data_IF_279180141772
#
_entry.id   IF_279180141772
#
_cell.length_a   1.000
_cell.length_b   1.000
_cell.length_c   1.000
_cell.angle_alpha   90.00
_cell.angle_beta   90.00
_cell.angle_gamma   90.00
#
_symmetry.space_group_name_H-M   'P 1'
#
loop_
_entity.id
_entity.type
_entity.pdbx_description
1 polymer ?
#
# COMPACT_ATOMS: atom_id res chain seq x y z
N UNK A 1 -3.50 -16.55 12.38
CA UNK A 1 -2.24 -16.67 12.85
C UNK A 1 -2.24 -15.40 13.76
N UNK A 2 -1.57 -15.90 15.28
CA UNK A 2 -1.53 -15.30 16.79
C UNK A 2 -0.19 -14.70 16.78
N UNK A 3 1.07 -15.25 15.91
CA UNK A 3 2.38 -14.81 16.22
C UNK A 3 2.62 -13.37 15.17
N UNK A 4 4.01 -12.45 15.92
CA UNK A 4 4.65 -11.90 15.02
C UNK A 4 6.23 -11.89 15.24
N UNK A 5 6.51 -11.41 13.65
CA UNK A 5 8.46 -11.55 14.58
C UNK A 5 8.69 -10.11 14.73
N UNK A 6 9.63 -10.25 16.18
CA UNK A 6 9.74 -9.49 16.70
C UNK A 6 11.62 -9.89 17.09
N UNK A 7 12.35 -8.94 17.37
CA UNK A 7 14.17 -9.01 17.70
C UNK A 7 14.05 -10.55 17.25
N UNK A 8 14.07 -10.88 16.42
CA UNK A 8 15.00 -12.27 15.90
C UNK A 8 13.99 -13.54 15.50
N UNK A 9 12.81 -13.62 15.95
CA UNK A 9 11.75 -14.51 16.06
C UNK A 9 10.40 -14.50 16.14
N UNK A 10 9.67 -15.57 15.99
CA UNK A 10 8.24 -15.26 16.16
C UNK A 10 7.79 -15.71 17.77
N UNK A 11 6.65 -14.62 18.27
CA UNK A 11 6.27 -15.24 19.38
C UNK A 11 4.85 -14.59 19.56
N UNK A 12 4.16 -14.58 20.40
CA UNK A 12 2.69 -13.92 21.13
C UNK A 12 3.14 -12.71 20.86
N UNK A 13 1.85 -12.04 20.38
CA UNK A 13 2.27 -10.30 21.04
C UNK A 13 2.15 -9.95 22.18
N UNK A 14 1.52 -10.56 22.74
CA UNK A 14 1.85 -10.08 24.04
C UNK A 14 3.17 -10.14 24.74
N UNK A 15 4.13 -10.90 24.46
CA UNK A 15 5.35 -11.01 24.25
C UNK A 15 6.67 -9.64 23.89
N UNK A 16 5.86 -9.24 22.78
CA UNK A 16 6.45 -8.27 21.33
C UNK A 16 6.31 -6.75 22.24
N UNK A 17 6.76 -6.78 23.71
CA UNK A 17 6.86 -5.44 24.00
C UNK A 17 7.70 -4.22 23.30
N UNK A 18 6.83 -3.15 23.42
CA UNK A 18 7.44 -1.90 22.68
C UNK A 18 7.33 -0.54 23.71
N UNK A 19 8.47 -0.03 23.63
CA UNK A 19 8.83 1.33 24.61
C UNK A 19 7.53 2.01 24.56
N UNK A 20 6.97 2.83 25.58
CA UNK A 20 6.46 3.91 25.53
C UNK A 20 7.24 5.18 24.74
N UNK A 21 8.13 5.17 24.95
CA UNK A 21 9.34 6.02 24.08
C UNK A 21 9.69 5.75 22.69
N UNK A 22 8.59 4.82 22.24
CA UNK A 22 8.50 4.98 20.60
C UNK A 22 7.98 5.69 19.88
N UNK A 23 9.13 6.37 18.91
CA UNK A 23 9.04 7.42 17.94
C UNK A 23 7.57 7.59 16.86
N UNK A 24 7.41 6.23 16.91
CA UNK A 24 5.98 5.59 16.39
C UNK A 24 4.71 6.07 16.93
N UNK A 25 4.84 5.61 18.00
CA UNK A 25 3.83 5.87 19.11
C UNK A 25 3.58 7.29 19.49
N UNK A 26 4.59 7.83 19.92
CA UNK A 26 4.70 9.47 20.11
C UNK A 26 4.20 10.36 19.36
N UNK A 27 4.79 10.28 17.49
CA UNK A 27 4.88 11.10 16.86
C UNK A 27 4.46 11.07 15.72
N UNK A 28 3.96 9.21 15.83
CA UNK A 28 3.25 8.94 14.27
C UNK A 28 4.52 8.61 13.32
N UNK A 29 6.13 8.71 13.96
CA UNK A 29 7.09 8.40 12.94
C UNK A 29 7.90 7.33 12.61
N UNK A 30 6.85 6.35 12.32
CA UNK A 30 7.26 5.01 11.51
C UNK A 30 6.99 4.94 10.04
N UNK A 31 7.49 4.08 9.59
CA UNK A 31 7.83 3.15 8.23
C UNK A 31 7.26 2.19 8.18
N UNK A 32 6.31 1.65 7.06
CA UNK A 32 6.16 0.32 7.07
C UNK A 32 6.03 -0.24 5.07
N UNK A 33 6.31 -1.46 4.82
CA UNK A 33 6.05 -2.30 3.86
C UNK A 33 4.98 -3.33 3.91
N UNK A 34 4.06 -3.68 3.15
CA UNK A 34 2.97 -4.72 3.07
C UNK A 34 3.45 -4.89 1.39
N UNK A 35 3.03 -6.51 1.11
CA UNK A 35 3.30 -7.13 0.14
C UNK A 35 2.92 -8.77 0.53
N UNK A 36 2.22 -9.48 -0.56
CA UNK A 36 1.78 -11.06 -0.35
C UNK A 36 3.50 -11.54 -0.63
N UNK A 37 3.25 -12.78 0.09
CA UNK A 37 3.91 -14.16 -0.34
C UNK A 37 3.31 -14.72 -0.83
N UNK A 38 3.71 -15.49 -1.95
CA UNK A 38 3.43 -16.83 -2.59
C UNK A 38 3.79 -17.83 -2.59
N UNK A 39 3.48 -18.77 -2.13
CA UNK A 39 4.46 -20.22 -2.29
C UNK A 39 6.03 -20.28 -1.38
N UNK A 40 5.84 -19.21 -0.29
CA UNK A 40 7.20 -18.39 0.71
C UNK A 40 7.86 -17.38 -0.36
N UNK A 41 7.27 -17.32 -1.15
CA UNK A 41 8.05 -15.86 -2.00
C UNK A 41 7.31 -14.80 -2.19
N UNK A 42 8.20 -13.59 -1.88
CA UNK A 42 7.79 -12.11 -1.73
C UNK A 42 7.52 -11.57 -2.87
N UNK A 43 6.42 -11.32 -3.36
CA UNK A 43 5.90 -10.51 -4.89
C UNK A 43 6.59 -9.25 -4.36
N UNK A 44 7.83 -8.86 -5.70
CA UNK A 44 8.19 -7.40 -5.71
C UNK A 44 9.34 -6.75 -4.95
N UNK A 45 9.70 -7.90 -3.87
CA UNK A 45 10.47 -7.39 -2.93
C UNK A 45 11.47 -6.23 -2.72
N UNK A 46 12.45 -6.51 -3.89
CA UNK A 46 13.41 -5.79 -4.28
C UNK A 46 12.84 -4.15 -4.35
N UNK A 47 11.64 -3.84 -5.18
CA UNK A 47 11.30 -2.74 -5.00
C UNK A 47 10.42 -2.16 -3.78
N UNK A 48 9.89 -2.91 -3.10
CA UNK A 48 9.58 -2.57 -1.58
C UNK A 48 10.79 -2.39 -0.55
N UNK A 49 11.86 -2.96 -0.81
CA UNK A 49 13.00 -2.90 0.18
C UNK A 49 13.79 -1.61 0.02
N UNK A 50 13.84 -0.93 -1.26
CA UNK A 50 14.31 -0.11 -1.91
C UNK A 50 13.09 1.10 -1.98
N UNK A 51 12.29 1.03 -1.47
CA UNK A 51 11.34 2.15 -0.79
C UNK A 51 11.42 2.19 0.18
N UNK A 52 11.63 1.38 0.76
CA UNK A 52 11.63 1.49 2.70
C UNK A 52 13.00 2.22 3.14
N UNK A 53 14.09 1.82 1.95
CA UNK A 53 15.53 2.37 2.30
C UNK A 53 15.27 3.85 1.93
N UNK A 54 14.65 4.27 0.62
CA UNK A 54 14.42 5.87 0.76
C UNK A 54 13.60 6.46 1.77
N UNK A 55 12.60 5.76 2.39
CA UNK A 55 12.03 6.66 3.89
C UNK A 55 12.99 6.77 5.00
N UNK A 56 14.07 5.38 5.15
CA UNK A 56 14.80 5.29 6.17
C UNK A 56 16.05 6.30 6.01
N UNK A 57 16.53 6.81 4.40
CA UNK A 57 17.28 7.96 4.33
C UNK A 57 16.60 9.26 4.85
N UNK A 58 15.45 9.88 4.26
CA UNK A 58 14.62 10.32 4.66
C UNK A 58 14.50 11.35 6.24
N UNK A 59 14.59 9.80 6.86
CA UNK A 59 14.46 10.16 8.54
C UNK A 59 15.74 10.03 9.30
N UNK A 60 16.82 9.86 8.75
CA UNK A 60 18.23 9.00 8.70
C UNK A 60 18.39 8.02 10.06
N UNK A 61 17.10 6.91 9.27
CA UNK A 61 17.01 5.88 9.85
C UNK A 61 18.27 4.96 9.27
N UNK A 62 19.00 3.62 9.74
CA UNK A 62 19.90 3.07 9.39
C UNK A 62 18.79 1.39 8.73
N UNK A 63 18.42 1.45 7.64
CA UNK A 63 17.75 0.57 7.14
C UNK A 63 18.39 -0.92 8.08
N UNK A 64 17.64 -1.63 8.66
CA UNK A 64 17.38 -2.94 8.62
C UNK A 64 18.12 -3.80 7.68
N UNK A 65 18.81 -4.92 7.89
CA UNK A 65 19.63 -5.37 6.48
C UNK A 65 18.51 -6.79 5.94
N UNK A 66 18.34 -6.75 4.46
CA UNK A 66 17.87 -7.60 3.72
C UNK A 66 17.49 -8.99 4.26
N UNK A 67 18.60 -9.08 5.06
CA UNK A 67 18.60 -11.11 5.86
C UNK A 67 17.66 -11.09 6.76
N UNK A 68 17.21 -10.28 7.95
CA UNK A 68 16.08 -9.98 8.43
C UNK A 68 14.79 -10.03 8.18
N UNK A 69 14.44 -9.54 7.19
CA UNK A 69 13.59 -9.69 6.21
C UNK A 69 13.16 -10.90 6.02
N UNK A 70 14.32 -11.21 5.31
CA UNK A 70 13.60 -12.72 4.69
C UNK A 70 13.52 -13.74 5.94
N UNK A 71 14.59 -13.61 6.98
CA UNK A 71 14.42 -14.43 7.98
C UNK A 71 13.14 -14.26 8.55
N UNK A 72 12.64 -13.14 8.72
CA UNK A 72 10.91 -13.22 9.07
C UNK A 72 9.63 -13.58 8.46
N UNK A 73 9.83 -13.51 6.62
CA UNK A 73 9.09 -14.38 6.16
C UNK A 73 9.51 -15.90 5.78
N UNK A 74 10.53 -16.21 6.06
CA UNK A 74 11.02 -17.82 6.39
C UNK A 74 9.96 -18.46 7.34
N UNK A 75 9.83 -17.69 8.31
CA UNK A 75 9.58 -18.11 10.10
C UNK A 75 8.18 -18.04 9.62
N UNK A 76 7.81 -17.16 8.81
CA UNK A 76 6.08 -17.28 9.09
C UNK A 76 5.61 -18.33 7.49
N UNK A 77 6.33 -18.38 6.71
CA UNK A 77 6.46 -19.42 5.48
C UNK A 77 6.29 -20.86 6.15
N UNK A 78 7.04 -21.11 7.09
CA UNK A 78 7.22 -22.39 8.25
C UNK A 78 5.90 -22.25 9.40
N UNK A 79 5.30 -21.53 9.30
CA UNK A 79 4.55 -22.15 10.07
C UNK A 79 3.20 -21.73 9.48
N UNK A 80 3.18 -21.37 8.11
CA UNK A 80 1.57 -21.66 7.32
C UNK A 80 1.75 -23.68 6.76
N UNK A 81 0.74 -23.58 6.26
CA UNK A 81 0.39 -24.78 5.34
C UNK A 81 1.46 -24.53 4.05
N UNK A 82 1.75 -25.67 3.82
CA UNK A 82 2.74 -25.57 2.64
C UNK A 82 2.23 -25.08 1.60
N UNK A 83 2.62 -24.35 0.15
CA UNK A 83 2.27 -23.46 -0.49
C UNK A 83 0.65 -22.63 -0.21
N UNK A 84 1.03 -22.20 0.96
CA UNK A 84 -0.02 -21.01 1.67
C UNK A 84 0.44 -19.60 1.41
N UNK A 85 -0.80 -18.70 0.72
CA UNK A 85 0.02 -17.29 0.16
C UNK A 85 -0.36 -16.68 1.73
N UNK A 86 -0.05 -15.51 1.81
CA UNK A 86 -0.05 -14.80 3.25
C UNK A 86 -0.01 -13.32 2.85
N UNK A 87 -0.08 -12.15 3.34
CA UNK A 87 -0.01 -10.65 3.02
C UNK A 87 1.28 -10.72 4.76
N UNK A 88 2.60 -10.20 4.41
CA UNK A 88 3.12 -9.29 5.34
C UNK A 88 2.78 -8.67 5.67
N UNK A 89 3.31 -7.46 6.48
CA UNK A 89 3.35 -6.48 6.96
C UNK A 89 4.81 -6.03 7.89
N UNK A 90 5.46 -5.03 7.65
CA UNK A 90 6.87 -4.93 7.91
C UNK A 90 6.67 -3.32 8.68
N UNK A 91 6.91 -3.21 9.81
CA UNK A 91 6.94 -1.80 10.22
C UNK A 91 8.31 -1.73 11.29
N UNK A 92 8.64 -0.30 10.97
CA UNK A 92 9.91 0.16 11.47
C UNK A 92 9.89 1.78 11.93
N UNK A 93 9.98 1.98 13.35
CA UNK A 93 10.24 3.02 14.29
C UNK A 93 11.55 2.82 14.90
N UNK A 94 11.64 4.08 15.86
CA UNK A 94 12.57 3.56 16.92
C UNK A 94 12.48 4.10 17.94
N UNK A 95 13.14 3.68 19.29
CA UNK A 95 12.89 3.82 20.55
C UNK A 95 14.17 4.87 20.93
N UNK A 96 13.38 6.04 21.74
CA UNK A 96 14.17 7.04 21.92
C UNK A 96 14.71 6.84 23.07
N UNK A 97 15.97 7.87 23.74
CA UNK A 97 16.96 8.01 24.58
C UNK A 97 15.90 9.03 25.53
N UNK A 98 15.64 8.62 27.15
CA UNK A 98 15.08 9.91 27.95
C UNK A 98 15.79 10.93 28.07
N UNK A 99 15.12 12.24 28.27
CA UNK A 99 13.78 12.49 27.98
C UNK A 99 13.40 12.53 26.36
N UNK A 100 12.28 11.80 26.43
CA UNK A 100 11.84 12.29 24.71
C UNK A 100 11.12 13.52 24.50
N UNK A 101 10.95 14.03 23.64
CA UNK A 101 10.23 15.27 23.28
C UNK A 101 10.40 15.73 21.88
N UNK A 102 9.58 16.49 21.22
CA UNK A 102 9.64 17.01 20.05
C UNK A 102 10.71 17.55 19.32
N UNK A 103 11.66 17.64 20.14
CA UNK A 103 13.22 17.98 19.55
C UNK A 103 13.97 17.22 19.84
N UNK A 104 13.77 15.96 20.48
CA UNK A 104 14.95 14.85 20.93
C UNK A 104 14.98 13.97 19.84
N UNK A 105 16.20 13.89 19.15
CA UNK A 105 16.70 13.26 17.75
C UNK A 105 17.32 12.02 18.10
N UNK A 106 18.00 12.05 19.58
CA UNK A 106 18.62 10.40 19.93
C UNK A 106 17.81 9.02 19.83
N UNK A 107 18.17 8.44 19.19
CA UNK A 107 17.67 7.15 19.04
C UNK A 107 18.60 6.12 19.64
N UNK A 108 17.71 5.44 20.61
CA UNK A 108 18.56 3.98 21.71
C UNK A 108 18.48 3.45 20.84
N UNK A 109 17.83 2.71 19.82
CA UNK A 109 17.77 1.32 18.67
C UNK A 109 16.62 1.42 17.41
N UNK A 110 16.80 0.90 16.52
CA UNK A 110 15.34 0.80 15.89
C UNK A 110 14.72 -0.23 16.52
N UNK A 111 13.55 0.07 16.36
CA UNK A 111 12.03 -1.26 16.33
C UNK A 111 11.89 -1.49 15.37
N UNK A 112 12.07 -3.25 15.27
CA UNK A 112 11.66 -3.63 13.56
C UNK A 112 10.74 -4.91 13.90
N UNK A 113 9.40 -5.07 13.82
CA UNK A 113 8.44 -6.04 13.53
C UNK A 113 7.94 -6.90 11.91
N UNK A 114 7.53 -7.28 12.11
CA UNK A 114 6.28 -8.14 11.34
C UNK A 114 5.23 -8.99 11.58
N UNK A 115 4.17 -8.24 10.95
CA UNK A 115 3.20 -9.15 10.92
C UNK A 115 2.37 -10.23 9.96
N UNK A 116 2.10 -10.90 9.78
CA UNK A 116 1.28 -12.07 8.60
C UNK A 116 0.12 -12.19 9.09
N UNK A 117 -0.90 -11.99 7.67
CA UNK A 117 -2.29 -12.11 7.73
C UNK A 117 -2.67 -12.91 6.51
N UNK A 118 -4.19 -13.81 6.26
CA UNK A 118 -4.37 -13.92 5.07
C UNK A 118 -4.87 -13.18 4.03
N UNK A 119 -4.46 -13.73 2.94
CA UNK A 119 -4.86 -12.64 1.68
C UNK A 119 -6.37 -12.37 1.59
N UNK A 120 -7.00 -11.07 1.03
CA UNK A 120 -8.09 -11.11 0.94
C UNK A 120 -8.63 -11.41 -0.27
N UNK A 121 -7.81 -11.15 -1.00
CA UNK A 121 -8.10 -11.84 -2.26
C UNK A 121 -6.48 -12.81 -2.85
N UNK A 122 -7.05 -13.69 -4.22
CA UNK A 122 -6.38 -14.01 -4.29
C UNK A 122 -5.85 -13.86 -5.44
N UNK A 123 -4.24 -14.24 -5.82
CA UNK A 123 -3.64 -13.58 -6.82
C UNK A 123 -4.34 -14.29 -8.38
N UNK A 124 -4.63 -16.17 -8.19
CA UNK A 124 -4.92 -17.02 -9.08
C UNK A 124 -6.35 -16.31 -9.29
N UNK A 125 -7.19 -15.61 -8.55
CA UNK A 125 -8.50 -15.52 -9.07
C UNK A 125 -8.79 -15.23 -10.59
N UNK A 126 -9.49 -15.97 -11.32
CA UNK A 126 -9.51 -15.76 -12.92
C UNK A 126 -10.62 -14.42 -13.38
N UNK A 127 -10.82 -13.27 -12.55
CA UNK A 127 -11.43 -11.97 -12.34
C UNK A 127 -10.30 -11.41 -11.34
N UNK A 128 -10.55 -9.85 -11.22
CA UNK A 128 -10.22 -9.01 -10.34
C UNK A 128 -11.20 -9.22 -9.13
N UNK A 129 -11.40 -9.13 -7.74
CA UNK A 129 -12.12 -8.75 -6.79
C UNK A 129 -12.81 -7.03 -7.22
N UNK A 130 -14.30 -7.22 -7.28
CA UNK A 130 -15.38 -5.54 -6.86
C UNK A 130 -15.38 -5.47 -5.85
N UNK A 131 -15.12 -3.95 -5.33
CA UNK A 131 -15.42 -3.35 -4.15
C UNK A 131 -16.50 -1.95 -5.07
N UNK A 132 -16.47 -1.33 -3.77
CA UNK A 132 -17.32 0.35 -3.57
C UNK A 132 -16.09 1.16 -3.38
N UNK A 133 -16.18 2.36 -3.46
CA UNK A 133 -15.58 3.53 -3.02
C UNK A 133 -16.15 4.97 -3.11
N UNK A 134 -15.74 5.46 -1.76
CA UNK A 134 -15.83 6.45 -1.30
C UNK A 134 -15.07 7.92 -1.98
N UNK A 135 -15.08 9.05 -1.30
CA UNK A 135 -14.35 10.09 -1.56
C UNK A 135 -14.35 10.49 -0.40
N UNK A 136 -12.74 10.97 0.34
CA UNK A 136 -12.38 11.24 1.55
C UNK A 136 -12.81 12.54 2.13
N UNK A 137 -13.62 13.44 2.89
CA UNK A 137 -13.85 14.26 3.39
C UNK A 137 -12.50 15.56 3.96
N UNK A 138 -11.27 14.45 3.53
CA UNK A 138 -10.22 14.97 4.33
C UNK A 138 -9.48 15.38 3.14
N UNK A 139 -8.83 16.82 2.91
CA UNK A 139 -8.34 17.58 1.90
C UNK A 139 -6.57 16.96 2.14
N UNK A 140 -5.77 15.99 0.86
CA UNK A 140 -4.55 15.72 0.81
C UNK A 140 -3.86 16.92 1.04
N UNK A 141 -2.66 16.86 1.67
CA UNK A 141 -1.17 17.18 1.42
C UNK A 141 -0.62 17.39 0.07
N UNK A 142 -0.10 18.39 -0.13
CA UNK A 142 0.16 18.30 -1.64
C UNK A 142 1.61 17.79 -1.24
N UNK A 143 2.41 17.73 -2.32
CA UNK A 143 4.01 17.07 -1.73
C UNK A 143 4.73 17.91 -1.89
N UNK A 144 4.77 19.12 -1.50
CA UNK A 144 5.72 19.74 -0.77
C UNK A 144 5.17 20.24 0.61
N UNK A 145 3.85 20.07 1.19
CA UNK A 145 3.69 20.33 2.63
C UNK A 145 4.01 19.09 3.29
N UNK A 146 3.85 17.80 2.87
CA UNK A 146 4.60 16.42 3.75
C UNK A 146 5.47 15.49 3.09
N UNK A 147 5.75 14.98 3.03
CA UNK A 147 6.68 13.79 2.70
C UNK A 147 5.61 12.42 2.46
N UNK A 148 4.77 12.96 1.43
CA UNK A 148 3.66 12.06 1.44
C UNK A 148 4.37 10.31 0.54
N UNK A 149 5.27 10.70 -0.39
CA UNK A 149 6.13 9.73 -1.14
C UNK A 149 6.18 8.52 -0.70
N UNK A 150 6.17 8.52 1.09
CA UNK A 150 7.22 7.47 1.97
C UNK A 150 5.57 7.30 2.54
N UNK A 151 5.88 5.60 2.59
CA UNK A 151 4.78 4.61 3.31
C UNK A 151 4.95 4.75 4.83
N UNK A 152 4.31 6.07 5.08
CA UNK A 152 4.41 6.28 6.80
C UNK A 152 3.19 5.89 7.21
N UNK A 153 3.00 5.17 8.73
CA UNK A 153 1.89 4.61 9.28
C UNK A 153 0.86 5.91 10.02
N UNK A 154 0.82 6.99 9.04
CA UNK A 154 0.27 8.24 9.11
C UNK A 154 -1.05 8.07 8.72
N UNK A 155 -2.31 7.27 8.53
CA UNK A 155 -3.19 6.59 8.37
C UNK A 155 -4.61 7.16 8.95
N UNK A 156 -4.67 8.33 9.53
CA UNK A 156 -5.79 8.56 10.28
C UNK A 156 -6.93 8.90 9.80
N UNK A 157 -6.63 10.12 8.81
CA UNK A 157 -7.60 10.44 8.01
C UNK A 157 -8.86 9.49 7.33
N UNK A 158 -7.75 8.32 6.44
CA UNK A 158 -8.17 7.16 5.51
C UNK A 158 -9.11 6.51 7.08
N UNK A 159 -8.77 5.71 8.22
CA UNK A 159 -9.23 4.93 8.95
C UNK A 159 -10.29 5.86 9.34
N UNK A 160 -10.35 7.01 9.68
CA UNK A 160 -11.55 7.70 9.98
C UNK A 160 -12.71 7.61 8.99
N UNK A 161 -12.47 7.94 7.95
CA UNK A 161 -12.93 7.70 6.94
C UNK A 161 -14.24 6.24 6.25
N UNK A 162 -13.07 5.27 6.43
CA UNK A 162 -13.81 3.80 6.41
C UNK A 162 -14.80 3.49 7.77
N UNK A 163 -14.34 3.95 8.73
CA UNK A 163 -14.77 3.63 10.09
C UNK A 163 -16.33 4.30 9.75
N UNK A 164 -16.41 5.49 9.27
CA UNK A 164 -17.92 6.12 9.01
C UNK A 164 -18.41 5.14 8.13
N UNK A 165 -17.95 4.94 6.91
CA UNK A 165 -18.22 4.16 5.62
C UNK A 165 -17.85 2.96 5.90
N UNK A 166 -18.04 2.05 6.69
CA UNK A 166 -17.91 0.26 6.70
C UNK A 166 -18.04 -0.24 5.00
N UNK A 167 -19.18 0.44 4.43
CA UNK A 167 -19.41 -0.26 3.08
C UNK A 167 -18.52 0.13 1.74
N UNK A 168 -17.56 0.77 1.94
CA UNK A 168 -15.92 1.20 1.15
C UNK A 168 -15.27 0.33 1.59
N UNK A 169 -14.84 -0.37 0.07
CA UNK A 169 -13.77 -1.18 -0.09
C UNK A 169 -12.42 -0.24 0.18
N UNK A 170 -12.46 1.19 -0.35
CA UNK A 170 -11.43 2.24 -0.89
C UNK A 170 -11.89 3.16 -0.93
N UNK A 171 -11.01 4.21 -1.06
CA UNK A 171 -11.61 5.93 -1.12
C UNK A 171 -10.37 6.56 -2.08
N UNK A 172 -11.51 7.50 -2.89
CA UNK A 172 -10.62 8.48 -3.56
C UNK A 172 -9.78 9.62 -2.12
N UNK A 173 -8.82 10.50 -2.23
CA UNK A 173 -7.99 11.14 -1.76
C UNK A 173 -7.98 12.39 -2.16
N UNK A 174 -8.32 13.74 -2.31
CA UNK A 174 -8.56 14.78 -3.47
C UNK A 174 -7.66 15.91 -2.91
N UNK A 175 -7.02 17.00 -3.72
CA UNK A 175 -6.43 18.23 -3.27
C UNK A 175 -7.67 19.15 -3.02
N UNK A 176 -6.96 20.28 -2.72
CA UNK A 176 -7.64 21.45 -2.57
C UNK A 176 -8.15 22.15 -3.82
N UNK A 177 -8.28 21.74 -4.68
CA UNK A 177 -8.39 21.65 -6.52
C UNK A 177 -9.31 20.77 -7.06
N UNK A 178 -9.81 19.51 -5.52
CA UNK A 178 -10.72 18.58 -6.02
C UNK A 178 -10.32 17.80 -7.06
N UNK A 179 -8.95 17.56 -7.27
CA UNK A 179 -8.00 16.74 -7.97
C UNK A 179 -7.72 15.56 -7.11
N UNK A 180 -7.83 14.20 -7.86
CA UNK A 180 -7.16 13.32 -7.42
C UNK A 180 -6.01 13.02 -6.69
N UNK A 181 -5.54 12.58 -5.90
CA UNK A 181 -3.92 12.76 -5.38
C UNK A 181 -3.34 11.03 -5.25
N UNK A 182 -4.41 10.50 -4.56
CA UNK A 182 -3.94 8.27 -4.13
C UNK A 182 -5.43 7.94 -3.72
N UNK A 183 -5.62 6.59 -3.52
CA UNK A 183 -6.61 6.16 -2.88
C UNK A 183 -6.26 6.53 -0.98
N UNK A 184 -7.27 5.71 -0.29
CA UNK A 184 -6.72 5.26 1.00
C UNK A 184 -5.85 4.35 1.04
N UNK A 185 -5.54 3.12 0.84
CA UNK A 185 -4.43 2.12 0.86
C UNK A 185 -3.65 1.33 -0.75
N UNK A 186 -4.77 1.95 -1.46
CA UNK A 186 -4.14 1.55 -3.24
C UNK A 186 -4.55 3.24 -3.90
N UNK A 187 -3.69 2.65 -5.10
CA UNK A 187 -3.77 3.85 -6.53
C UNK A 187 -4.80 4.00 -7.31
N UNK A 188 -5.38 4.76 -7.16
CA UNK A 188 -6.31 4.32 -8.12
C UNK A 188 -6.13 5.19 -9.96
N UNK A 189 -6.56 4.47 -10.34
CA UNK A 189 -6.68 4.45 -11.82
C UNK A 189 -7.94 4.64 -12.36
N UNK A 190 -8.17 5.26 -13.67
CA UNK A 190 -9.37 5.77 -14.59
C UNK A 190 -8.99 5.58 -15.86
N UNK A 191 -10.01 4.86 -16.41
CA UNK A 191 -9.78 4.66 -17.96
C UNK A 191 -11.58 5.28 -18.60
N UNK A 192 -10.93 6.08 -19.19
CA UNK A 192 -12.08 6.66 -20.40
C UNK A 192 -12.97 6.28 -21.48
N UNK A 193 -12.02 5.12 -21.64
CA UNK A 193 -12.67 4.11 -22.88
C UNK A 193 -11.68 4.47 -24.02
N UNK A 194 -10.79 5.31 -24.09
CA UNK A 194 -9.55 5.48 -24.42
C UNK A 194 -7.81 5.91 -24.13
N UNK A 195 -8.20 6.23 -23.19
CA UNK A 195 -6.45 6.83 -21.93
C UNK A 195 -6.64 6.25 -20.90
N UNK A 196 -5.72 5.78 -20.13
CA UNK A 196 -5.98 5.47 -18.60
C UNK A 196 -5.13 6.35 -18.43
N UNK A 197 -5.64 6.92 -16.88
CA UNK A 197 -4.96 7.89 -16.45
C UNK A 197 -4.90 7.60 -15.25
N UNK A 198 -3.81 8.71 -14.65
CA UNK A 198 -3.23 7.87 -13.28
C UNK A 198 -2.64 9.75 -12.96
N UNK A 199 -3.20 9.82 -11.48
CA UNK A 199 -2.58 11.31 -10.68
C UNK A 199 -0.86 11.52 -10.86
N UNK A 200 -0.55 12.25 -11.07
CA UNK A 200 0.91 12.54 -10.95
C UNK A 200 1.66 12.70 -9.76
N UNK A 201 2.54 12.09 -9.49
CA UNK A 201 3.20 12.27 -7.85
C UNK A 201 3.28 13.12 -7.21
N UNK A 202 3.46 14.50 -8.00
CA UNK A 202 3.59 15.51 -7.93
C UNK A 202 3.02 16.40 -7.13
N UNK A 203 1.27 15.41 -6.75
CA UNK A 203 0.19 15.55 -6.38
C UNK A 203 -0.11 15.44 -4.92
N UNK A 204 1.21 14.32 -4.40
CA UNK A 204 1.56 14.19 -3.39
C UNK A 204 1.14 12.91 -2.98
N UNK A 205 0.90 11.78 -4.01
CA UNK A 205 0.38 10.32 -4.13
C UNK A 205 1.39 9.62 -3.64
N UNK A 206 1.54 8.05 -3.19
CA UNK A 206 2.37 7.79 -2.46
C UNK A 206 3.45 6.68 -4.08
N UNK A 207 4.33 6.70 -3.47
CA UNK A 207 5.34 6.13 -5.11
C UNK A 207 4.84 4.70 -4.97
N UNK A 208 4.20 3.95 -4.83
CA UNK A 208 3.40 2.97 -4.65
C UNK A 208 4.83 2.06 -5.95
N UNK A 209 4.49 0.65 -5.61
CA UNK A 209 5.45 -0.37 -6.14
C UNK A 209 4.14 -1.03 -6.98
N UNK A 210 3.03 -1.20 -7.15
CA UNK A 210 1.65 -1.89 -7.25
C UNK A 210 1.64 -0.93 -8.74
N UNK A 211 1.48 0.45 -8.68
CA UNK A 211 1.25 1.38 -9.35
C UNK A 211 2.51 1.65 -10.67
N UNK A 212 3.86 1.63 -10.13
CA UNK A 212 5.26 1.33 -11.10
C UNK A 212 4.69 0.17 -11.76
N UNK A 213 4.34 -1.07 -11.50
CA UNK A 213 4.58 -2.56 -11.91
C UNK A 213 3.33 -2.21 -13.62
N UNK A 214 2.15 -1.50 -12.55
CA UNK A 214 0.96 -1.54 -14.05
C UNK A 214 1.23 -0.36 -15.04
N UNK A 215 1.87 0.66 -14.53
CA UNK A 215 2.53 1.88 -16.25
C UNK A 215 3.64 1.14 -16.78
N UNK A 216 4.64 -0.15 -15.55
CA UNK A 216 5.64 -0.45 -16.98
C UNK A 216 4.47 -1.62 -17.96
N UNK A 217 3.43 -2.51 -17.08
CA UNK A 217 2.42 -3.25 -18.06
C UNK A 217 1.47 -2.31 -19.35
N UNK A 218 1.32 -1.32 -18.41
CA UNK A 218 0.40 -0.51 -19.58
C UNK A 218 1.81 -0.13 -21.22
N UNK A 219 2.59 -0.31 -20.32
CA UNK A 219 3.63 -0.04 -21.73
C UNK A 219 3.86 -0.95 -22.76
N UNK A 220 4.01 -2.43 -22.23
CA UNK A 220 4.38 -3.91 -22.70
C UNK A 220 2.94 -4.04 -23.52
N UNK A 221 1.90 -3.70 -23.21
CA UNK A 221 0.51 -4.13 -23.48
C UNK A 221 -0.09 -2.96 -24.44
N UNK A 222 0.64 -1.74 -25.08
CA UNK A 222 0.49 -0.46 -25.43
C UNK A 222 -0.70 0.21 -25.39
N UNK A 223 -0.71 0.17 -24.03
CA UNK A 223 -1.96 1.36 -22.97
C UNK A 223 -1.58 2.33 -23.58
N UNK A 224 -2.68 3.44 -24.16
CA UNK A 224 -2.30 4.79 -23.69
C UNK A 224 -2.55 5.29 -22.52
N UNK A 225 -1.52 5.57 -22.02
CA UNK A 225 -1.59 6.09 -20.60
C UNK A 225 -1.16 7.52 -20.48
N UNK A 226 -1.61 8.91 -19.07
CA UNK A 226 -1.41 9.86 -19.09
C UNK A 226 -1.36 10.39 -17.52
N UNK A 227 -0.03 10.31 -17.11
CA UNK A 227 -0.24 10.94 -15.98
C UNK A 227 -0.66 12.51 -15.50
N UNK A 228 -1.46 12.85 -15.12
CA UNK A 228 -2.09 14.23 -15.49
C UNK A 228 -3.02 14.30 -13.97
N UNK A 229 -3.56 15.48 -13.94
CA UNK A 229 -4.86 15.87 -12.95
C UNK A 229 -5.86 15.64 -13.49
N UNK A 230 -6.51 14.40 -12.35
CA UNK A 230 -8.00 14.73 -13.09
C UNK A 230 -9.47 14.26 -11.97
N UNK A 231 -9.91 14.41 -11.78
CA UNK A 231 -11.17 14.95 -11.03
C UNK A 231 -12.16 13.84 -10.96
N UNK A 232 -13.23 13.50 -10.04
CA UNK A 232 -13.85 12.45 -9.89
C UNK A 232 -15.17 12.77 -10.86
N UNK A 233 -15.52 14.14 -10.93
CA UNK A 233 -16.82 14.65 -11.57
C UNK A 233 -16.44 14.39 -13.21
N UNK A 234 -15.34 14.25 -13.67
CA UNK A 234 -14.75 13.79 -15.25
C UNK A 234 -15.31 11.94 -15.41
N UNK A 235 -15.38 11.22 -14.29
CA UNK A 235 -15.49 9.59 -14.13
C UNK A 235 -16.95 9.80 -15.34
N UNK A 236 -17.07 9.01 -16.19
CA UNK A 236 -18.07 8.38 -17.46
C UNK A 236 -18.63 7.40 -16.75
N UNK A 237 -20.01 6.82 -17.41
CA UNK A 237 -20.29 5.75 -16.32
C UNK A 237 -20.29 4.83 -17.65
N UNK A 238 -19.65 5.05 -18.64
CA UNK A 238 -18.26 3.88 -19.45
C UNK A 238 -17.49 3.73 -19.17
N UNK A 239 -16.63 4.62 -18.13
CA UNK A 239 -15.47 4.76 -17.97
C UNK A 239 -15.51 3.25 -16.70
N UNK A 240 -13.85 2.57 -16.72
CA UNK A 240 -13.32 2.28 -15.85
C UNK A 240 -12.82 2.56 -14.53
N UNK A 241 -13.37 2.40 -12.90
CA UNK A 241 -12.47 3.28 -12.18
C UNK A 241 -11.73 1.50 -11.80
N UNK A 242 -10.37 1.64 -10.88
CA UNK A 242 -9.81 0.32 -10.24
C UNK A 242 -8.97 1.00 -9.38
N UNK A 243 -8.65 0.61 -8.81
CA UNK A 243 -6.90 0.67 -7.76
C UNK A 243 -6.15 -0.74 -7.80
N UNK A 244 -4.87 0.02 -7.59
CA UNK A 244 -3.76 -0.92 -7.37
C UNK A 244 -2.74 -0.78 -6.09
N UNK A 245 -2.75 -1.58 -5.59
CA UNK A 245 -2.18 -2.03 -4.34
C UNK A 245 -1.38 -3.61 -4.33
N UNK A 246 -0.31 -3.53 -3.60
CA UNK A 246 0.24 -4.91 -2.75
C UNK A 246 -1.31 -5.43 -2.15
N UNK A 247 -2.20 -4.73 -1.48
CA UNK A 247 -3.03 -5.77 -0.44
C UNK A 247 -3.91 -6.17 -1.35
N UNK A 248 -4.51 -5.58 -2.66
CA UNK A 248 -5.82 -5.50 -3.91
C UNK A 248 -5.19 -6.62 -4.67
N UNK A 249 -3.92 -5.80 -5.37
CA UNK A 249 -3.43 -6.43 -6.57
C UNK A 249 -4.35 -5.25 -7.44
N UNK A 250 -5.57 -5.51 -7.98
CA UNK A 250 -6.21 -4.71 -8.59
C UNK A 250 -7.55 -5.08 -8.37
N UNK A 251 -8.39 -3.87 -7.83
CA UNK A 251 -9.61 -3.98 -6.92
C UNK A 251 -10.21 -2.70 -8.39
N UNK A 252 -11.57 -3.62 -9.01
CA UNK A 252 -12.65 -2.79 -9.57
C UNK A 252 -13.52 -2.79 -9.06
N UNK A 253 -14.35 -0.69 -9.38
CA UNK A 253 -15.00 -0.42 -8.78
C UNK A 253 -16.25 -0.69 -9.24
N UNK A 254 -17.80 -0.65 -8.30
CA UNK A 254 -19.06 -0.92 -9.05
C UNK A 254 -19.40 0.03 -8.83
N UNK A 255 -19.15 1.14 -7.83
CA UNK A 255 -19.76 2.20 -7.06
C UNK A 255 -18.62 3.13 -6.51
N UNK A 256 -18.93 4.32 -7.04
CA UNK A 256 -17.73 5.62 -6.75
C UNK A 256 -19.43 6.42 -5.73
N UNK A 257 -19.10 6.21 -4.21
CA UNK A 257 -20.45 6.73 -3.66
C UNK A 257 -21.30 6.08 -4.16
N UNK A 258 -22.39 7.12 -4.19
CA UNK A 258 -24.03 6.99 -5.38
C UNK A 258 -24.17 6.44 -6.42
N UNK A 259 -22.87 6.74 -7.10
CA UNK A 259 -22.74 6.79 -8.56
C UNK A 259 -22.54 4.87 -8.94
N UNK A 260 -23.00 4.68 -9.65
CA UNK A 260 -22.68 3.17 -10.45
C UNK A 260 -21.59 3.18 -11.62
N UNK A 261 -20.74 2.35 -11.28
CA UNK A 261 -19.72 2.28 -12.67
C UNK A 261 -19.83 0.67 -13.24
N UNK A 262 -19.11 0.96 -14.00
CA UNK A 262 -18.89 -0.82 -14.78
C UNK A 262 -17.38 -1.29 -14.44
N UNK A 263 -18.05 -2.22 -13.13
CA UNK A 263 -16.87 -2.69 -13.01
C UNK A 263 -16.51 -3.89 -14.20
N UNK A 264 -14.98 -4.56 -13.66
CA UNK A 264 -14.41 -5.64 -14.66
C UNK A 264 -14.60 -4.98 -16.33
N UNK A 265 -14.13 -4.00 -16.56
CA UNK A 265 -14.52 -3.12 -18.04
C UNK A 265 -12.87 -4.65 -18.24
N UNK A 266 -12.83 -4.24 -20.19
CA UNK A 266 -12.03 -5.30 -20.94
C UNK A 266 -10.83 -4.88 -20.52
N UNK A 267 -10.33 -3.27 -19.96
CA UNK A 267 -8.98 -2.95 -20.13
C UNK A 267 -8.56 -3.18 -18.61
N UNK A 268 -9.58 -3.14 -17.23
CA UNK A 268 -9.20 -4.17 -15.89
C UNK A 268 -9.09 -5.31 -16.34
N UNK A 269 -9.86 -6.35 -16.54
CA UNK A 269 -9.78 -7.40 -16.67
C UNK A 269 -8.38 -7.70 -17.65
N UNK A 270 -8.00 -7.26 -18.42
CA UNK A 270 -6.47 -7.21 -19.33
C UNK A 270 -5.65 -7.03 -18.22
N UNK A 271 -5.46 -5.93 -17.66
CA UNK A 271 -4.35 -5.78 -16.70
C UNK A 271 -3.84 -6.60 -16.02
N UNK A 272 -5.37 -7.12 -15.16
CA UNK A 272 -5.12 -8.25 -13.79
C UNK A 272 -4.93 -9.70 -14.34
N UNK A 273 -5.23 -10.35 -15.89
CA UNK A 273 -4.99 -11.32 -16.60
C UNK A 273 -3.18 -11.06 -16.82
N UNK A 274 -2.74 -10.12 -17.06
CA UNK A 274 -1.42 -10.11 -17.24
C UNK A 274 -0.41 -9.78 -16.12
N UNK A 275 -1.05 -8.71 -15.06
CA UNK A 275 -0.49 -8.47 -14.05
C UNK A 275 -0.68 -10.09 -13.32
N UNK A 276 -1.29 -10.87 -13.55
CA UNK A 276 -1.39 -12.27 -12.58
C UNK A 276 -0.07 -13.29 -13.43
N UNK A 277 0.00 -13.28 -14.16
CA UNK A 277 0.99 -13.79 -14.77
C UNK A 277 2.17 -13.36 -14.95
N UNK A 278 3.09 -12.31 -14.89
CA UNK A 278 3.73 -11.21 -14.37
C UNK A 278 4.27 -11.79 -13.37
N UNK A 279 2.79 -11.53 -12.11
CA UNK A 279 3.68 -11.59 -10.52
C UNK A 279 3.99 -12.69 -10.14
N UNK A 280 3.20 -14.17 -10.88
CA UNK A 280 3.57 -15.51 -10.58
C UNK A 280 5.09 -15.56 -11.19
N UNK A 281 5.35 -15.56 -12.38
CA UNK A 281 6.21 -15.39 -12.47
C UNK A 281 7.62 -14.86 -11.78
N UNK A 282 7.40 -13.71 -11.61
CA UNK A 282 8.86 -13.05 -10.52
C UNK A 282 8.73 -12.93 -9.21
N UNK A 283 7.57 -13.71 -8.56
CA UNK A 283 8.06 -14.14 -7.40
C UNK A 283 8.89 -15.18 -6.57
#
# INVERSE_FOLDING_TARGET
>A
MNEIYYQGRLQPPERALLSPLNSGLLYGESLFETFPVYGGRPLFFKDHWERLGRGCHLLHWTLPPAREFKKAIRLFTQKHPPGADFMVRFNLSQELVPPAGPRTFTFKRPVFFATARPLRHHIADPLPPVGKAGISPWTSPHAGMFPTRFKTASYLTTRLTLRAHPEWDELLRLNDKGEVVDGGGATPFWYDGKTLWAAPLELGGLASVTRKKVIELCKRLDVKLKERPWKPSGLSAKGELFFVGSGVALLSVSHLKDRKLKPRGPLTVRLWQHYQRWALQKS
#
